data_IF_833085433587
#
_entry.id   IF_833085433587
#
_cell.length_a   1.000
_cell.length_b   1.000
_cell.length_c   1.000
_cell.angle_alpha   90.00
_cell.angle_beta   90.00
_cell.angle_gamma   90.00
#
_symmetry.space_group_name_H-M   'P 1'
#
loop_
_entity.id
_entity.type
_entity.pdbx_description
1 polymer ?
#
# COMPACT_ATOMS: atom_id res chain seq x y z
N UNK A 1 -73.39 -42.43 3.06
CA UNK A 1 -74.13 -42.20 4.43
C UNK A 1 -73.92 -40.90 4.74
N UNK A 2 -74.77 -40.18 4.71
CA UNK A 2 -75.91 -39.56 4.83
C UNK A 2 -75.52 -37.93 5.77
N UNK A 3 -75.59 -37.14 5.33
CA UNK A 3 -76.90 -36.07 5.45
C UNK A 3 -76.88 -35.29 6.75
N UNK A 4 -76.65 -34.25 6.46
CA UNK A 4 -77.51 -33.22 6.33
C UNK A 4 -77.00 -31.50 6.76
N UNK A 5 -76.96 -30.20 5.97
CA UNK A 5 -78.27 -29.68 5.89
C UNK A 5 -78.13 -28.15 7.09
N UNK A 6 -78.25 -27.26 6.02
CA UNK A 6 -78.78 -25.72 6.99
C UNK A 6 -78.22 -25.07 7.88
N UNK A 7 -77.94 -24.01 7.91
CA UNK A 7 -78.74 -22.39 7.64
C UNK A 7 -78.34 -21.15 7.31
N UNK A 8 -78.92 -20.55 6.54
CA UNK A 8 -78.71 -19.43 5.86
C UNK A 8 -78.96 -18.38 6.93
N UNK A 9 -78.26 -17.31 7.49
CA UNK A 9 -78.26 -15.77 7.45
C UNK A 9 -77.94 -14.89 7.08
N UNK A 10 -78.12 -14.31 6.76
CA UNK A 10 -77.98 -12.74 5.77
C UNK A 10 -77.72 -11.68 7.04
N UNK A 11 -77.01 -10.82 6.84
CA UNK A 11 -76.80 -9.73 7.77
C UNK A 11 -75.94 -8.83 7.21
N UNK A 12 -76.73 -7.94 6.73
CA UNK A 12 -76.15 -6.32 5.59
C UNK A 12 -75.43 -5.90 7.20
N UNK A 13 -73.97 -5.74 6.95
CA UNK A 13 -73.60 -4.46 7.67
C UNK A 13 -72.73 -2.77 6.05
N UNK A 14 -72.94 -1.84 6.58
CA UNK A 14 -72.81 -1.32 6.62
C UNK A 14 -71.63 -0.52 5.60
N UNK A 15 -71.22 -0.13 4.40
CA UNK A 15 -69.55 0.32 3.84
C UNK A 15 -69.10 1.61 4.43
N UNK A 16 -68.49 1.88 5.51
CA UNK A 16 -67.72 2.58 5.84
C UNK A 16 -66.59 3.14 5.29
N UNK A 17 -66.81 3.97 4.32
CA UNK A 17 -65.72 5.16 3.65
C UNK A 17 -64.83 5.48 4.84
N UNK A 18 -63.75 4.91 4.55
CA UNK A 18 -62.50 5.63 5.04
C UNK A 18 -61.42 6.46 3.88
N UNK A 19 -61.85 7.46 4.00
CA UNK A 19 -60.34 8.35 2.97
C UNK A 19 -59.15 7.80 3.59
N UNK A 20 -58.89 7.50 3.24
CA UNK A 20 -56.94 7.53 3.19
C UNK A 20 -56.36 8.10 3.17
N UNK A 21 -55.96 9.02 3.54
CA UNK A 21 -54.65 10.18 3.48
C UNK A 21 -53.61 9.94 3.22
N UNK A 22 -52.82 10.30 2.03
CA UNK A 22 -51.95 10.19 2.05
C UNK A 22 -50.73 11.05 2.24
N UNK A 23 -50.23 10.44 3.04
CA UNK A 23 -48.96 11.24 4.59
C UNK A 23 -48.20 10.14 4.99
N UNK A 24 -47.95 9.59 4.26
CA UNK A 24 -46.30 8.32 4.24
C UNK A 24 -45.26 7.97 3.35
N UNK A 25 -45.48 8.92 1.84
CA UNK A 25 -44.78 8.96 0.83
C UNK A 25 -43.28 10.06 1.55
N UNK A 26 -43.19 10.84 1.94
CA UNK A 26 -42.47 11.97 2.42
C UNK A 26 -41.29 11.94 3.24
N UNK A 27 -41.44 11.01 4.03
CA UNK A 27 -40.72 10.96 5.48
C UNK A 27 -39.10 9.91 4.92
N UNK A 28 -39.29 8.82 3.90
CA UNK A 28 -38.65 7.79 3.60
C UNK A 28 -37.36 8.51 2.66
N UNK A 29 -37.61 9.76 2.25
CA UNK A 29 -36.36 10.63 1.16
C UNK A 29 -35.02 11.52 1.72
N UNK A 30 -35.37 11.91 3.16
CA UNK A 30 -35.12 13.04 4.11
C UNK A 30 -33.82 12.23 4.96
N UNK A 31 -33.35 10.99 4.89
CA UNK A 31 -32.73 10.41 5.92
C UNK A 31 -31.19 9.38 5.07
N UNK A 32 -31.59 9.86 3.42
CA UNK A 32 -30.08 9.00 2.90
C UNK A 32 -29.07 10.27 2.50
N UNK A 33 -29.27 11.49 3.39
CA UNK A 33 -28.38 12.41 2.36
C UNK A 33 -27.19 12.95 3.29
N UNK A 34 -26.95 12.87 4.65
CA UNK A 34 -26.31 13.39 5.52
C UNK A 34 -25.07 12.59 5.73
N UNK A 35 -24.61 11.00 5.36
CA UNK A 35 -24.01 10.98 5.60
C UNK A 35 -22.64 11.00 4.73
N UNK A 36 -22.35 11.48 3.64
CA UNK A 36 -21.99 11.82 2.23
C UNK A 36 -21.52 13.27 1.96
N UNK A 37 -22.24 14.02 2.54
CA UNK A 37 -22.05 15.51 2.61
C UNK A 37 -20.99 16.22 3.53
N UNK A 38 -20.98 15.32 4.90
CA UNK A 38 -20.38 15.29 6.23
C UNK A 38 -19.02 14.53 5.62
N UNK A 39 -18.90 13.72 4.85
CA UNK A 39 -17.43 13.44 4.86
C UNK A 39 -16.78 14.18 3.75
N UNK A 40 -17.93 14.59 3.09
CA UNK A 40 -16.94 15.55 1.64
C UNK A 40 -16.31 17.04 2.36
N UNK A 41 -17.03 17.53 3.27
CA UNK A 41 -16.36 18.83 4.23
C UNK A 41 -15.05 18.47 5.11
N UNK A 42 -14.79 17.11 5.49
CA UNK A 42 -13.25 16.29 6.01
C UNK A 42 -12.54 16.51 4.91
N UNK A 43 -12.51 16.12 3.91
CA UNK A 43 -11.88 15.84 2.67
C UNK A 43 -10.72 17.03 2.62
N UNK A 44 -9.73 17.13 3.11
CA UNK A 44 -8.48 18.10 2.60
C UNK A 44 -8.35 17.60 1.48
N UNK A 45 -8.93 18.20 -0.26
CA UNK A 45 -8.84 18.23 -1.16
C UNK A 45 -7.23 19.52 -0.96
N UNK A 46 -5.91 18.49 -1.40
CA UNK A 46 -5.14 19.47 -1.81
C UNK A 46 -5.04 19.49 -3.55
N UNK A 47 -5.23 21.59 -3.80
CA UNK A 47 -4.95 21.58 -5.31
C UNK A 47 -3.73 21.21 -5.93
N UNK A 48 -3.63 20.65 -6.60
CA UNK A 48 -2.25 20.13 -7.52
C UNK A 48 -1.17 21.14 -7.78
N UNK A 49 -0.36 21.11 -7.16
CA UNK A 49 0.94 21.44 -6.81
C UNK A 49 1.98 20.93 -7.57
N UNK A 50 3.15 21.56 -8.53
CA UNK A 50 4.46 21.15 -9.19
C UNK A 50 5.78 21.74 -8.90
N UNK A 51 5.76 22.24 -8.39
CA UNK A 51 7.12 23.33 -8.01
C UNK A 51 8.03 22.33 -7.55
N UNK A 52 9.23 22.83 -7.69
CA UNK A 52 10.43 22.21 -6.73
C UNK A 52 10.68 22.87 -5.37
N UNK A 53 11.61 22.16 -4.78
CA UNK A 53 11.58 22.34 -3.25
C UNK A 53 12.30 23.90 -2.56
N UNK A 54 12.57 24.58 -3.79
CA UNK A 54 12.18 26.07 -2.89
C UNK A 54 11.13 26.68 -3.05
N UNK A 55 10.06 26.33 -4.04
CA UNK A 55 8.41 26.46 -3.88
C UNK A 55 8.16 25.89 -2.45
N UNK A 56 8.44 24.99 -2.18
CA UNK A 56 8.01 23.86 -1.04
C UNK A 56 8.43 24.65 0.21
N UNK A 57 9.64 25.65 0.34
CA UNK A 57 10.35 26.26 1.60
C UNK A 57 9.40 27.38 1.46
N UNK A 58 8.64 28.30 0.39
CA UNK A 58 7.93 29.11 0.12
C UNK A 58 6.82 29.07 0.83
N UNK A 59 6.14 28.01 0.28
CA UNK A 59 4.48 27.26 0.87
C UNK A 59 4.69 26.91 2.28
N UNK A 60 6.04 26.44 2.77
CA UNK A 60 6.07 25.71 3.92
C UNK A 60 5.23 24.85 4.47
N UNK A 61 4.98 23.84 3.18
CA UNK A 61 4.13 22.40 2.60
C UNK A 61 5.30 21.87 1.89
N UNK A 62 4.99 20.58 2.63
CA UNK A 62 5.88 19.16 1.43
C UNK A 62 4.72 17.92 1.33
N UNK A 63 4.39 17.30 0.74
CA UNK A 63 3.35 16.45 0.77
C UNK A 63 4.40 14.73 0.18
N UNK A 64 4.01 13.92 1.47
CA UNK A 64 4.70 12.88 0.78
C UNK A 64 3.12 11.63 0.78
N UNK A 65 3.52 10.97 -0.49
CA UNK A 65 2.32 9.83 -0.77
C UNK A 65 3.01 8.78 -0.28
N UNK A 66 2.11 7.76 0.67
CA UNK A 66 2.67 6.70 0.97
C UNK A 66 1.82 5.74 1.10
N UNK A 67 2.00 4.10 0.96
CA UNK A 67 0.97 3.54 0.71
C UNK A 67 0.63 3.39 2.50
N UNK A 68 -0.70 2.75 2.60
CA UNK A 68 -0.89 2.21 3.68
C UNK A 68 -0.95 0.74 3.46
N UNK A 69 0.13 0.72 4.62
CA UNK A 69 0.81 -0.86 5.10
C UNK A 69 1.31 -0.90 6.43
N UNK A 70 1.28 -1.76 6.96
CA UNK A 70 1.83 -2.27 8.32
C UNK A 70 3.13 -2.54 8.52
N UNK A 71 3.73 -2.59 7.80
CA UNK A 71 5.21 -2.37 7.28
C UNK A 71 5.98 -1.37 7.16
N UNK A 72 5.21 -0.10 6.27
CA UNK A 72 5.75 0.84 5.27
C UNK A 72 5.02 2.46 6.39
N UNK A 73 3.26 2.22 6.38
CA UNK A 73 3.19 3.44 7.19
C UNK A 73 1.47 2.93 7.71
N UNK A 74 1.28 3.05 8.68
CA UNK A 74 0.21 2.70 9.69
C UNK A 74 -0.37 3.98 10.70
N UNK A 75 -1.59 3.94 11.26
CA UNK A 75 -1.72 5.07 12.59
C UNK A 75 -1.85 4.30 13.53
N UNK A 76 -1.38 4.24 14.48
CA UNK A 76 -1.94 3.42 15.85
C UNK A 76 -2.36 4.45 16.75
N UNK A 77 -3.26 4.27 17.13
CA UNK A 77 -4.08 5.46 18.51
C UNK A 77 -3.49 6.67 18.37
N UNK A 78 -3.42 7.32 16.75
CA UNK A 78 -3.14 8.77 16.70
C UNK A 78 -1.70 8.74 16.27
N UNK A 79 -0.73 7.91 16.43
CA UNK A 79 0.64 8.01 16.02
C UNK A 79 0.90 7.17 14.77
N UNK A 80 1.70 8.25 13.74
CA UNK A 80 2.24 7.40 12.88
C UNK A 80 3.29 6.26 13.17
N UNK A 81 3.37 5.13 12.28
CA UNK A 81 4.09 4.14 12.67
C UNK A 81 4.63 3.31 11.43
N UNK A 82 5.47 2.21 10.97
CA UNK A 82 6.16 1.88 10.13
C UNK A 82 7.57 2.50 9.81
N UNK A 83 8.48 1.62 8.91
CA UNK A 83 9.36 2.28 8.58
C UNK A 83 9.34 3.68 7.67
N UNK A 84 8.75 4.03 6.45
CA UNK A 84 8.62 5.29 5.97
C UNK A 84 8.05 6.44 6.73
N UNK A 85 7.35 6.22 7.53
CA UNK A 85 5.96 6.85 8.33
C UNK A 85 7.33 7.65 9.35
N UNK A 86 8.35 7.12 10.01
CA UNK A 86 9.18 7.75 10.91
C UNK A 86 10.57 8.13 9.91
N UNK A 87 10.91 7.73 8.75
CA UNK A 87 11.53 8.10 7.99
C UNK A 87 11.30 10.10 7.72
N UNK A 88 10.02 9.86 7.24
CA UNK A 88 9.58 11.41 6.71
C UNK A 88 9.23 12.14 7.90
N UNK A 89 8.90 11.62 8.74
CA UNK A 89 9.55 12.65 10.44
C UNK A 89 10.93 12.98 10.80
N UNK A 90 11.79 11.93 9.99
CA UNK A 90 13.49 12.38 10.27
C UNK A 90 13.71 13.45 9.00
N UNK A 91 13.30 13.26 8.05
CA UNK A 91 13.40 14.18 6.92
C UNK A 91 12.58 16.05 7.23
N UNK A 92 11.88 15.73 8.15
CA UNK A 92 10.84 16.61 8.47
C UNK A 92 12.10 17.59 9.42
N UNK A 93 12.26 17.01 10.35
CA UNK A 93 13.36 17.54 11.66
C UNK A 93 14.45 17.98 10.83
N UNK A 94 15.01 17.17 9.73
CA UNK A 94 16.40 17.63 8.69
C UNK A 94 16.18 18.90 8.57
N UNK A 95 14.88 18.57 7.54
CA UNK A 95 14.51 20.10 6.39
C UNK A 95 14.59 21.29 7.51
N UNK A 96 13.92 21.09 8.75
CA UNK A 96 13.52 22.18 9.20
C UNK A 96 15.25 22.62 10.30
N UNK A 97 15.84 21.81 10.70
CA UNK A 97 16.97 21.79 11.44
C UNK A 97 18.13 22.74 9.93
N UNK A 98 17.92 22.03 9.23
CA UNK A 98 18.93 22.46 7.58
C UNK A 98 18.35 24.12 7.54
N UNK A 99 17.41 24.24 7.64
CA UNK A 99 16.85 25.81 7.16
C UNK A 99 16.27 26.59 8.06
N UNK A 100 16.67 26.12 9.12
CA UNK A 100 16.10 26.93 10.47
C UNK A 100 16.34 28.52 10.66
N UNK A 101 17.65 29.01 9.80
CA UNK A 101 17.95 30.71 9.84
C UNK A 101 16.58 31.26 8.57
N UNK A 102 16.36 30.39 7.46
CA UNK A 102 15.85 30.83 6.41
C UNK A 102 14.22 30.70 6.77
N UNK A 103 13.91 29.76 7.47
CA UNK A 103 12.49 29.74 8.16
C UNK A 103 11.82 30.23 8.84
N UNK A 104 13.01 30.89 9.84
CA UNK A 104 12.35 31.67 11.09
C UNK A 104 11.70 31.00 12.30
N UNK A 105 10.96 31.41 12.47
CA UNK A 105 9.80 31.10 13.60
C UNK A 105 8.64 30.23 12.94
N UNK A 106 8.69 29.81 11.47
CA UNK A 106 7.13 29.30 10.76
C UNK A 106 8.12 27.83 10.11
N UNK A 107 8.32 26.71 10.68
CA UNK A 107 8.58 25.48 10.03
C UNK A 107 8.04 25.08 9.03
N UNK A 108 8.33 24.12 7.79
CA UNK A 108 8.03 23.70 6.95
C UNK A 108 7.26 22.38 7.64
N UNK A 109 6.06 21.98 7.41
CA UNK A 109 5.13 20.95 7.72
C UNK A 109 5.15 19.69 6.72
N UNK A 110 5.79 18.74 7.02
CA UNK A 110 5.22 17.26 5.80
C UNK A 110 4.23 16.59 6.34
N UNK A 111 3.39 17.26 5.23
CA UNK A 111 1.55 15.97 5.50
C UNK A 111 1.89 14.75 4.74
N UNK A 112 1.91 13.17 5.27
CA UNK A 112 1.97 12.38 5.10
C UNK A 112 0.39 12.15 4.21
N UNK A 113 0.13 11.55 2.96
CA UNK A 113 -0.79 11.59 2.05
C UNK A 113 -1.07 10.08 1.73
N UNK A 114 -1.78 8.87 2.70
CA UNK A 114 -1.86 7.60 2.18
C UNK A 114 -2.70 7.54 1.10
N UNK A 115 -2.65 6.60 0.37
CA UNK A 115 -2.78 6.30 -0.66
C UNK A 115 -2.69 5.06 -1.34
N UNK A 116 -3.00 4.61 -1.90
CA UNK A 116 -2.62 2.88 -2.71
C UNK A 116 -1.70 2.58 -3.80
N UNK A 117 -1.40 1.60 -3.72
CA UNK A 117 0.11 1.83 -4.58
C UNK A 117 0.10 1.99 -5.85
N UNK A 118 -1.03 2.07 -6.67
CA UNK A 118 -0.97 2.22 -8.04
C UNK A 118 -1.31 3.45 -7.82
N UNK A 119 -1.81 4.31 -7.30
CA UNK A 119 -1.87 5.77 -7.54
C UNK A 119 -0.57 6.49 -7.10
N UNK A 120 0.24 5.65 -6.11
CA UNK A 120 1.91 6.98 -5.66
C UNK A 120 2.18 7.16 -6.70
N UNK A 121 2.12 6.83 -8.01
CA UNK A 121 2.96 7.50 -9.46
C UNK A 121 2.22 8.63 -10.14
N UNK A 122 0.69 8.00 -10.34
CA UNK A 122 -0.15 8.89 -10.94
C UNK A 122 -0.50 10.14 -10.07
N UNK A 123 -0.76 10.24 -9.02
CA UNK A 123 -0.82 11.15 -8.20
C UNK A 123 0.33 11.84 -7.77
N UNK A 124 1.82 12.03 -7.60
CA UNK A 124 2.82 12.20 -7.90
C UNK A 124 3.03 13.57 -8.63
N UNK A 125 2.44 12.45 -10.05
CA UNK A 125 2.23 13.38 -11.66
C UNK A 125 1.44 14.48 -11.74
N UNK A 126 -0.01 14.19 -10.81
CA UNK A 126 -0.54 14.92 -11.06
C UNK A 126 -0.75 16.12 -10.24
N UNK A 127 0.61 16.12 -9.07
CA UNK A 127 0.81 17.04 -7.98
C UNK A 127 -0.03 17.27 -6.92
N UNK A 128 -0.47 15.96 -6.58
CA UNK A 128 -1.35 15.67 -5.58
C UNK A 128 -0.28 15.71 -4.17
N UNK A 129 0.65 14.71 -4.90
CA UNK A 129 2.22 15.24 -3.71
C UNK A 129 3.39 15.41 -4.54
N UNK A 130 4.63 15.80 -3.51
CA UNK A 130 5.60 16.16 -4.14
C UNK A 130 6.68 15.04 -4.06
N UNK A 131 6.49 13.94 -3.04
CA UNK A 131 6.84 13.00 -3.15
C UNK A 131 6.45 11.57 -3.00
N UNK A 132 6.94 10.55 -3.79
CA UNK A 132 6.34 9.28 -3.28
C UNK A 132 7.13 8.33 -2.41
N UNK A 133 6.82 7.93 -1.14
CA UNK A 133 7.82 7.36 -0.87
C UNK A 133 7.17 5.74 -0.05
N UNK A 134 7.34 4.87 -1.27
CA UNK A 134 6.55 3.40 -0.51
C UNK A 134 7.28 2.34 -0.96
N UNK A 135 8.47 2.50 -0.79
CA UNK A 135 9.87 1.36 -1.04
C UNK A 135 9.68 0.79 -2.31
N UNK A 136 9.59 2.04 -3.36
CA UNK A 136 9.57 1.61 -4.63
C UNK A 136 10.52 1.54 -5.68
N UNK A 137 11.20 0.25 -6.09
CA UNK A 137 12.21 -0.02 -6.94
C UNK A 137 12.26 0.72 -8.33
N UNK A 138 13.36 1.32 -8.43
CA UNK A 138 13.62 2.56 -9.81
C UNK A 138 13.53 1.49 -10.95
N UNK A 139 12.30 0.99 -11.26
CA UNK A 139 12.76 0.32 -13.00
C UNK A 139 13.04 1.48 -13.56
N UNK A 140 13.81 0.61 -14.91
CA UNK A 140 13.90 1.12 -16.10
C UNK A 140 12.40 2.06 -16.85
N UNK A 141 10.87 1.88 -16.59
CA UNK A 141 9.58 1.89 -17.07
C UNK A 141 9.73 3.13 -16.24
N UNK A 142 9.84 3.04 -14.91
CA UNK A 142 9.42 3.73 -14.20
C UNK A 142 9.91 5.31 -13.98
N UNK A 143 11.78 5.15 -14.50
CA UNK A 143 12.31 6.03 -14.81
C UNK A 143 12.52 7.26 -16.07
N UNK A 144 11.25 6.10 -16.97
CA UNK A 144 11.11 7.17 -17.98
C UNK A 144 9.74 8.32 -17.80
N UNK A 145 8.97 8.51 -16.27
CA UNK A 145 8.04 8.88 -16.15
C UNK A 145 8.30 9.99 -14.57
N UNK A 146 9.35 9.48 -13.74
CA UNK A 146 9.48 10.21 -12.44
C UNK A 146 11.29 9.97 -12.15
N UNK A 147 11.74 10.79 -11.61
CA UNK A 147 13.27 10.30 -10.99
C UNK A 147 12.93 9.84 -9.94
N UNK A 148 14.36 8.88 -9.12
CA UNK A 148 14.40 8.49 -8.20
C UNK A 148 15.47 9.03 -7.42
N UNK A 149 15.63 9.88 -5.93
CA UNK A 149 16.40 9.76 -5.14
C UNK A 149 17.35 8.48 -4.34
N UNK A 150 18.21 7.56 -5.61
CA UNK A 150 19.09 6.66 -4.83
C UNK A 150 19.95 7.31 -4.25
N UNK A 151 20.47 6.78 -2.98
CA UNK A 151 21.86 6.98 -2.74
C UNK A 151 22.88 6.30 -3.11
N UNK A 152 23.79 7.12 -3.05
CA UNK A 152 25.05 6.22 -4.12
C UNK A 152 25.43 5.18 -3.10
N UNK A 153 25.91 4.22 -3.21
CA UNK A 153 26.55 3.18 -2.33
C UNK A 153 26.09 3.28 -0.89
N UNK A 154 24.67 3.80 -0.28
CA UNK A 154 23.82 3.76 0.92
C UNK A 154 22.63 3.11 0.80
N UNK A 155 22.03 3.33 -0.53
CA UNK A 155 20.75 2.67 -0.81
C UNK A 155 20.37 1.10 -0.49
N UNK A 156 18.64 1.00 0.07
CA UNK A 156 18.30 -0.26 -0.25
C UNK A 156 18.47 -1.03 -1.58
N UNK A 157 19.00 -2.12 -1.66
CA UNK A 157 19.21 -2.82 -2.52
C UNK A 157 18.76 -4.14 -2.36
N UNK A 158 17.39 -4.53 -2.89
CA UNK A 158 16.57 -5.94 -3.17
C UNK A 158 16.61 -6.73 -3.64
N UNK A 159 16.06 -7.63 -3.68
CA UNK A 159 16.04 -8.95 -4.31
C UNK A 159 14.72 -9.68 -4.38
N UNK A 160 14.10 -9.55 -5.74
CA UNK A 160 12.56 -10.22 -5.35
C UNK A 160 12.42 -12.03 -5.22
N UNK A 161 11.99 -12.17 -4.21
CA UNK A 161 12.28 -13.63 -4.05
C UNK A 161 10.87 -14.30 -4.26
N UNK A 162 10.73 -15.08 -4.89
CA UNK A 162 9.39 -16.37 -4.40
C UNK A 162 9.52 -16.47 -2.94
N UNK A 163 7.79 -16.73 -2.95
CA UNK A 163 7.32 -16.99 -1.56
C UNK A 163 5.75 -18.15 -2.09
N UNK A 164 6.16 -19.43 -1.46
CA UNK A 164 5.19 -20.17 -1.64
C UNK A 164 4.31 -20.60 -0.25
N UNK A 165 3.06 -21.09 -0.24
CA UNK A 165 2.11 -21.58 0.54
C UNK A 165 1.83 -22.80 0.80
N UNK A 166 1.02 -23.43 1.83
CA UNK A 166 0.71 -24.86 1.92
C UNK A 166 0.49 -25.65 0.65
N UNK A 167 -0.17 -25.21 -0.10
CA UNK A 167 -0.81 -25.90 -0.99
C UNK A 167 -0.42 -25.53 -2.45
N UNK A 168 1.19 -24.92 -2.71
CA UNK A 168 1.90 -24.68 -3.80
C UNK A 168 2.05 -26.06 -4.18
N UNK A 169 2.65 -26.44 -5.40
CA UNK A 169 3.31 -27.64 -5.83
C UNK A 169 5.15 -27.44 -5.71
N UNK A 170 5.79 -28.46 -5.44
CA UNK A 170 7.21 -28.47 -4.88
C UNK A 170 7.56 -27.21 -5.77
N UNK A 171 8.32 -26.28 -5.77
CA UNK A 171 9.29 -25.32 -6.60
C UNK A 171 10.18 -25.33 -6.51
N UNK A 172 11.86 -25.77 -7.19
CA UNK A 172 13.22 -25.57 -6.92
C UNK A 172 13.68 -24.88 -7.28
N UNK A 173 13.03 -24.38 -8.30
CA UNK A 173 13.91 -23.98 -9.56
C UNK A 173 13.47 -22.55 -10.31
N UNK A 174 13.31 -21.62 -10.73
CA UNK A 174 12.46 -20.47 -11.37
C UNK A 174 11.89 -21.46 -12.32
N UNK A 175 12.15 -22.26 -13.20
CA UNK A 175 11.58 -22.96 -14.71
C UNK A 175 10.33 -23.60 -14.00
N UNK A 176 10.35 -24.47 -12.47
CA UNK A 176 9.34 -24.89 -12.13
C UNK A 176 7.91 -23.88 -11.89
N UNK A 177 8.11 -22.82 -12.15
CA UNK A 177 7.52 -21.93 -12.20
C UNK A 177 6.22 -22.23 -13.36
N UNK A 178 6.97 -22.79 -14.54
CA UNK A 178 5.98 -22.78 -15.94
C UNK A 178 4.76 -23.22 -15.79
N UNK A 179 3.77 -22.75 -16.00
CA UNK A 179 2.40 -23.22 -16.06
C UNK A 179 1.58 -23.25 -14.50
N UNK A 180 2.83 -22.54 -13.47
CA UNK A 180 2.19 -22.64 -12.21
C UNK A 180 1.01 -20.86 -12.02
N UNK A 181 0.89 -20.39 -11.17
CA UNK A 181 0.06 -19.61 -10.46
C UNK A 181 0.54 -18.78 -9.76
N UNK A 182 0.64 -17.74 -10.11
CA UNK A 182 1.52 -16.27 -8.94
C UNK A 182 0.54 -15.20 -8.82
N UNK A 183 -0.14 -15.10 -7.68
CA UNK A 183 -0.63 -13.78 -7.62
C UNK A 183 0.17 -12.68 -7.14
N UNK A 184 -0.24 -11.45 -8.02
CA UNK A 184 1.09 -10.22 -8.03
C UNK A 184 -0.11 -9.11 -8.00
N UNK A 185 0.32 -7.63 -7.41
CA UNK A 185 -0.20 -6.46 -7.80
C UNK A 185 0.38 -6.20 -9.33
N UNK A 186 -0.66 -5.89 -9.88
CA UNK A 186 -0.21 -4.88 -11.35
C UNK A 186 0.42 -4.03 -11.47
N UNK A 187 0.41 -2.61 -10.24
CA UNK A 187 1.28 -1.91 -9.32
C UNK A 187 2.68 -2.34 -9.48
N UNK A 188 3.22 -3.57 -8.74
CA UNK A 188 4.38 -4.13 -8.21
C UNK A 188 5.93 -4.38 -9.41
N UNK A 189 6.37 -3.69 -9.10
CA UNK A 189 7.87 -4.43 -10.19
C UNK A 189 7.93 -5.92 -10.27
N UNK A 190 7.14 -6.34 -9.43
CA UNK A 190 7.40 -7.60 -9.34
C UNK A 190 6.42 -8.45 -10.67
N UNK A 191 5.12 -7.70 -10.73
CA UNK A 191 4.43 -7.77 -12.29
C UNK A 191 5.58 -7.58 -13.26
N UNK A 192 6.31 -7.10 -13.32
CA UNK A 192 7.10 -6.91 -14.52
C UNK A 192 8.28 -7.80 -14.64
N UNK A 193 8.45 -8.57 -13.64
CA UNK A 193 9.64 -9.38 -13.29
C UNK A 193 8.80 -10.42 -13.93
N UNK A 194 7.56 -11.06 -13.60
CA UNK A 194 7.06 -12.15 -13.88
C UNK A 194 6.82 -11.71 -15.59
N UNK A 195 6.19 -10.64 -16.23
CA UNK A 195 6.32 -10.61 -17.29
C UNK A 195 7.61 -10.58 -18.26
N UNK A 196 8.70 -10.62 -17.37
CA UNK A 196 9.82 -10.58 -18.26
C UNK A 196 10.32 -12.12 -18.21
N UNK A 197 9.71 -13.05 -17.02
CA UNK A 197 9.97 -14.27 -16.57
C UNK A 197 9.42 -14.70 -18.01
N UNK A 198 7.94 -14.88 -18.36
CA UNK A 198 7.15 -15.49 -19.18
C UNK A 198 7.56 -15.31 -20.72
N UNK A 199 8.35 -13.90 -20.76
CA UNK A 199 9.06 -13.90 -22.36
C UNK A 199 10.18 -14.67 -22.45
N UNK A 200 10.95 -15.03 -21.10
CA UNK A 200 11.85 -16.07 -21.52
C UNK A 200 11.28 -17.86 -21.27
N UNK A 201 10.40 -18.08 -20.75
CA UNK A 201 9.75 -19.15 -20.45
C UNK A 201 9.06 -19.51 -22.20
N UNK A 202 8.08 -18.91 -22.42
CA UNK A 202 7.95 -18.61 -24.04
C UNK A 202 9.14 -19.18 -25.27
N UNK A 203 10.19 -18.14 -25.19
CA UNK A 203 11.05 -18.13 -25.88
C UNK A 203 11.94 -19.57 -26.24
N UNK A 204 11.84 -20.10 -24.45
CA UNK A 204 12.57 -21.76 -24.45
C UNK A 204 11.26 -22.40 -24.94
N UNK A 205 10.11 -22.44 -25.45
CA UNK A 205 9.01 -23.29 -25.78
C UNK A 205 8.46 -23.96 -24.57
N UNK A 206 8.54 -23.18 -23.25
CA UNK A 206 7.58 -23.52 -22.12
C UNK A 206 6.45 -22.77 -21.66
N UNK A 207 5.74 -23.48 -21.13
CA UNK A 207 4.18 -22.77 -20.82
C UNK A 207 4.46 -21.17 -19.92
N UNK A 208 3.81 -20.65 -20.12
CA UNK A 208 3.79 -19.48 -19.33
C UNK A 208 3.42 -19.18 -18.01
N UNK A 209 4.25 -18.65 -17.07
CA UNK A 209 3.79 -18.50 -15.42
C UNK A 209 2.02 -17.83 -15.30
N UNK A 210 1.27 -18.48 -14.72
CA UNK A 210 -0.30 -17.83 -14.73
C UNK A 210 0.04 -16.58 -13.82
N UNK A 211 -0.34 -15.58 -14.55
CA UNK A 211 -0.58 -14.18 -13.43
C UNK A 211 -1.88 -13.62 -13.19
N UNK A 212 -2.07 -14.31 -11.62
CA UNK A 212 -3.03 -13.95 -10.97
C UNK A 212 -2.90 -12.42 -10.90
N UNK A 213 -4.15 -10.79 -11.35
CA UNK A 213 -3.66 -9.81 -10.46
C UNK A 213 -4.63 -10.04 -9.57
N UNK A 214 -3.93 -9.20 -8.17
CA UNK A 214 -4.81 -8.80 -6.95
C UNK A 214 -5.08 -7.30 -6.87
N UNK A 215 -6.03 -6.97 -6.30
CA UNK A 215 -6.41 -5.48 -5.74
C UNK A 215 -5.14 -4.51 -5.37
N UNK A 216 -5.21 -3.73 -5.81
CA UNK A 216 -4.00 -3.01 -5.51
C UNK A 216 -4.13 -2.33 -4.22
N UNK A 217 -4.93 -2.67 -3.67
CA UNK A 217 -5.15 -2.28 -2.14
C UNK A 217 -4.77 -3.25 -1.24
N UNK A 218 -4.36 -4.79 -1.26
CA UNK A 218 -3.51 -5.06 -0.56
C UNK A 218 -1.97 -5.05 -0.53
N UNK A 219 -1.09 -5.22 0.38
CA UNK A 219 -0.27 -4.84 0.40
C UNK A 219 0.47 -6.22 0.63
N UNK A 220 1.85 -6.34 0.79
CA UNK A 220 3.05 -7.64 0.75
C UNK A 220 2.53 -8.53 1.82
N UNK A 221 2.67 -8.07 3.03
CA UNK A 221 1.95 -7.94 4.40
C UNK A 221 0.30 -9.16 4.32
N UNK A 222 -0.30 -8.61 3.48
CA UNK A 222 -1.68 -8.91 3.73
C UNK A 222 -1.43 -10.57 2.65
N UNK A 223 -0.98 -10.24 1.53
CA UNK A 223 -0.50 -10.95 0.41
C UNK A 223 0.27 -12.53 1.27
N UNK A 224 1.05 -11.85 1.89
CA UNK A 224 1.40 -12.70 2.54
C UNK A 224 0.87 -14.20 4.11
N UNK A 225 0.16 -13.37 4.74
CA UNK A 225 -1.22 -13.80 5.12
C UNK A 225 -1.97 -14.25 4.53
N UNK A 226 -2.35 -13.99 3.53
CA UNK A 226 -3.15 -14.82 2.73
C UNK A 226 -2.66 -16.29 2.17
N UNK A 227 -1.25 -16.11 1.98
CA UNK A 227 -0.45 -17.15 1.54
C UNK A 227 -0.39 -18.16 3.07
N UNK A 228 -0.11 -18.02 3.75
CA UNK A 228 0.10 -18.55 4.81
C UNK A 228 -1.09 -19.38 5.03
N UNK A 229 -2.61 -19.10 5.16
CA UNK A 229 -3.37 -19.58 5.45
C UNK A 229 -4.36 -20.58 4.10
N UNK A 230 -3.15 -20.07 3.11
CA UNK A 230 -3.27 -21.08 1.56
C UNK A 230 -4.23 -20.75 0.70
N UNK A 231 -4.58 -19.31 0.77
CA UNK A 231 -5.59 -18.65 -0.30
C UNK A 231 -4.87 -18.31 -1.42
N UNK A 232 -3.79 -17.95 -1.67
CA UNK A 232 -2.81 -18.23 -2.64
C UNK A 232 -2.00 -18.90 -2.62
N UNK A 233 -1.41 -19.46 -3.70
CA UNK A 233 -0.33 -20.45 -4.08
C UNK A 233 0.93 -19.87 -4.03
N UNK A 234 1.47 -19.37 -4.74
CA UNK A 234 2.42 -18.27 -5.04
C UNK A 234 2.34 -16.53 -5.08
N UNK A 235 3.76 -15.95 -4.52
CA UNK A 235 3.23 -14.39 -4.65
C UNK A 235 5.30 -14.36 -4.66
N UNK A 236 5.75 -12.90 -5.15
CA UNK A 236 6.81 -12.55 -5.47
C UNK A 236 6.71 -11.13 -4.27
N UNK A 237 7.98 -11.04 -3.63
CA UNK A 237 7.82 -10.08 -1.96
C UNK A 237 9.24 -9.71 -2.01
N UNK A 238 9.64 -8.87 -1.83
CA UNK A 238 10.90 -8.10 -1.43
C UNK A 238 11.98 -8.56 -0.24
N UNK A 239 12.97 -9.32 -0.33
CA UNK A 239 13.79 -10.35 0.16
C UNK A 239 13.62 -9.78 1.83
N UNK A 240 14.05 -8.37 2.73
CA UNK A 240 13.50 -8.38 3.89
C UNK A 240 12.09 -8.25 4.12
N UNK A 241 11.26 -8.13 3.09
CA UNK A 241 10.19 -8.03 3.63
C UNK A 241 9.41 -9.51 4.21
N UNK A 242 10.09 -10.42 3.31
CA UNK A 242 9.66 -12.05 2.92
C UNK A 242 10.21 -12.45 4.89
N UNK A 243 11.68 -12.33 5.01
CA UNK A 243 12.33 -12.42 6.11
C UNK A 243 11.72 -11.91 7.22
N UNK A 244 11.27 -10.70 7.54
CA UNK A 244 10.51 -10.12 8.51
C UNK A 244 9.47 -11.00 8.67
N UNK A 245 8.15 -11.27 7.61
CA UNK A 245 6.90 -11.60 8.48
C UNK A 245 6.91 -13.22 8.19
N UNK A 246 7.91 -14.29 7.28
CA UNK A 246 8.25 -15.45 7.42
C UNK A 246 8.51 -15.52 9.22
N UNK A 247 9.00 -14.70 10.05
CA UNK A 247 9.26 -15.36 11.52
C UNK A 247 7.92 -15.34 12.34
N UNK A 248 6.86 -14.80 11.52
CA UNK A 248 5.36 -15.21 12.03
C UNK A 248 4.34 -16.03 11.19
N UNK A 249 4.89 -15.86 10.19
CA UNK A 249 4.04 -17.00 8.86
C UNK A 249 4.34 -18.12 8.48
N UNK A 250 4.04 -18.92 9.13
CA UNK A 250 4.88 -20.64 10.02
C UNK A 250 4.79 -21.83 8.50
N UNK A 251 3.38 -20.87 7.96
CA UNK A 251 3.27 -21.99 6.70
C UNK A 251 4.01 -21.56 4.82
N UNK A 252 4.52 -20.36 5.18
CA UNK A 252 5.06 -19.87 4.33
C UNK A 252 6.60 -20.75 3.94
N UNK A 253 7.18 -20.71 2.49
CA UNK A 253 8.22 -21.24 2.22
C UNK A 253 8.64 -20.03 1.71
N UNK A 254 9.94 -19.52 2.10
CA UNK A 254 10.71 -18.17 0.92
C UNK A 254 12.11 -19.24 0.77
N UNK A 255 11.91 -18.73 -0.62
CA UNK A 255 12.79 -19.79 -1.45
C UNK A 255 14.22 -18.57 -1.98
N UNK A 256 14.82 -18.28 -1.10
CA UNK A 256 16.51 -17.68 -0.94
C UNK A 256 17.23 -17.56 -2.41
N UNK A 257 16.83 -19.19 -3.14
CA UNK A 257 18.08 -19.27 -4.15
C UNK A 257 16.42 -19.04 -5.87
N UNK A 258 15.51 -18.41 -5.69
CA UNK A 258 14.81 -18.23 -6.62
C UNK A 258 13.85 -17.33 -6.60
N UNK A 259 14.98 -16.02 -7.27
CA UNK A 259 15.34 -14.78 -7.25
C UNK A 259 14.77 -14.26 -8.76
N UNK A 260 13.42 -13.37 -8.68
CA UNK A 260 12.61 -12.81 -10.14
C UNK A 260 13.66 -11.59 -10.74
N UNK A 261 14.39 -10.96 -9.42
CA UNK A 261 15.39 -9.82 -10.27
C UNK A 261 16.08 -9.69 -8.86
N UNK A 262 17.46 -9.53 -9.27
CA UNK A 262 18.51 -9.14 -8.29
C UNK A 262 18.55 -7.39 -8.23
N UNK A 263 19.14 -7.13 -7.56
CA UNK A 263 20.26 -5.34 -7.78
C UNK A 263 19.06 -4.25 -7.49
N UNK A 264 17.77 -4.40 -7.28
CA UNK A 264 16.60 -3.89 -7.31
C UNK A 264 16.77 -2.35 -6.57
N UNK A 265 17.25 -1.30 -7.14
CA UNK A 265 17.75 0.42 -5.93
C UNK A 265 16.09 0.81 -5.68
N UNK A 266 15.98 0.60 -4.24
CA UNK A 266 14.94 1.54 -3.56
C UNK A 266 14.89 2.84 -3.32
N UNK A 267 14.43 3.95 -3.93
CA UNK A 267 14.43 5.38 -3.60
C UNK A 267 12.64 5.90 -3.79
N UNK A 268 12.82 7.12 -2.60
CA UNK A 268 12.21 7.95 -3.00
C UNK A 268 11.79 8.84 -4.40
N UNK A 269 10.62 8.41 -4.90
CA UNK A 269 10.61 9.08 -6.52
C UNK A 269 9.74 10.32 -5.94
N UNK A 270 10.05 11.45 -7.24
CA UNK A 270 9.98 12.68 -7.61
C UNK A 270 9.87 13.08 -8.76
N UNK A 271 9.10 13.86 -9.37
CA UNK A 271 8.47 14.39 -10.54
C UNK A 271 9.89 14.68 -11.10
N UNK A 272 9.70 14.52 -12.57
CA UNK A 272 11.32 15.21 -13.09
C UNK A 272 10.96 16.54 -13.14
N UNK A 273 12.66 17.30 -13.20
CA UNK A 273 12.88 18.62 -12.96
C UNK A 273 12.37 18.58 -11.47
N UNK A 274 12.31 18.08 -10.90
CA UNK A 274 12.90 18.71 -9.38
C UNK A 274 14.21 18.75 -8.93
N UNK A 275 15.18 18.97 -8.83
CA UNK A 275 16.75 19.06 -8.76
C UNK A 275 17.06 19.19 -7.47
N UNK A 276 15.99 20.02 -6.89
CA UNK A 276 16.52 20.64 -5.49
C UNK A 276 16.00 19.43 -4.67
N UNK A 277 14.63 19.51 -5.09
CA UNK A 277 14.28 17.93 -3.62
C UNK A 277 14.78 17.35 -3.85
N UNK A 278 15.60 16.38 -5.19
CA UNK A 278 16.24 15.34 -5.48
C UNK A 278 17.31 15.44 -4.18
N UNK A 279 18.63 16.64 -4.27
CA UNK A 279 19.57 16.72 -4.20
C UNK A 279 19.04 17.25 -1.97
N UNK A 280 18.05 17.32 -1.46
CA UNK A 280 17.72 17.65 -0.67
C UNK A 280 17.56 15.79 -0.07
N UNK A 281 17.05 14.82 -0.81
CA UNK A 281 16.74 13.32 -0.39
C UNK A 281 17.72 13.23 0.06
N UNK A 282 18.83 13.44 -0.93
CA UNK A 282 20.11 12.29 -0.94
C UNK A 282 20.90 13.00 -0.28
N UNK A 283 20.93 14.14 0.49
CA UNK A 283 22.19 14.70 1.24
C UNK A 283 21.02 14.20 2.99
N UNK A 284 20.02 14.01 2.59
CA UNK A 284 19.11 13.67 3.93
C UNK A 284 19.61 11.71 4.30
N UNK A 285 19.64 11.38 3.45
CA UNK A 285 19.72 9.74 3.19
C UNK A 285 21.56 9.59 4.14
N UNK A 286 22.41 10.60 3.28
CA UNK A 286 23.82 10.35 3.72
C UNK A 286 24.18 10.89 5.00
N UNK A 287 23.13 11.82 5.24
CA UNK A 287 23.88 12.30 6.66
C UNK A 287 22.93 11.49 7.58
N UNK A 288 21.50 11.25 7.61
CA UNK A 288 21.02 11.05 8.76
C UNK A 288 20.07 9.94 8.20
N UNK A 289 20.25 8.86 7.56
CA UNK A 289 20.13 7.19 7.46
C UNK A 289 21.51 5.96 7.13
N UNK A 290 22.17 6.73 6.07
CA UNK A 290 23.32 6.11 6.23
C UNK A 290 24.31 5.84 7.48
N UNK A 291 24.72 7.45 8.14
CA UNK A 291 25.90 7.57 8.54
C UNK A 291 24.99 6.97 10.37
N UNK A 292 23.81 6.51 9.91
CA UNK A 292 23.68 6.41 11.84
C UNK A 292 23.31 5.26 11.64
N UNK A 293 23.08 4.52 10.65
CA UNK A 293 22.33 3.04 10.58
C UNK A 293 20.84 3.14 10.90
N UNK A 294 20.04 3.86 10.94
CA UNK A 294 18.97 4.23 10.99
C UNK A 294 18.17 3.10 10.42
N UNK A 295 18.24 2.98 9.24
CA UNK A 295 17.50 1.92 8.22
C UNK A 295 17.83 0.04 9.20
N UNK A 296 19.06 -0.25 9.45
CA UNK A 296 18.83 -1.47 10.06
C UNK A 296 18.43 -0.96 11.54
N UNK A 297 18.70 -0.53 12.30
CA UNK A 297 17.83 -0.27 13.38
C UNK A 297 16.59 0.04 13.70
N UNK A 298 16.14 0.30 12.18
CA UNK A 298 14.26 0.82 12.50
C UNK A 298 13.91 -0.91 11.70
N UNK A 299 14.45 -1.55 11.09
CA UNK A 299 14.09 -2.87 10.66
C UNK A 299 14.65 -3.64 11.50
N UNK A 300 15.91 -3.59 12.31
CA UNK A 300 15.62 -4.32 14.01
C UNK A 300 14.59 -4.57 14.61
N UNK A 301 14.01 -2.82 15.41
CA UNK A 301 12.74 -2.94 16.04
C UNK A 301 11.90 -3.36 15.20
N UNK A 302 11.09 -2.81 14.30
CA UNK A 302 10.09 -3.63 13.45
C UNK A 302 10.49 -5.26 13.83
N UNK A 303 11.01 -5.80 13.78
CA UNK A 303 11.51 -7.70 13.53
C UNK A 303 11.05 -7.62 15.33
N UNK A 304 11.53 -6.72 16.09
CA UNK A 304 10.90 -7.03 17.78
C UNK A 304 9.33 -7.08 17.57
N UNK A 305 8.52 -5.85 17.32
CA UNK A 305 7.48 -5.50 17.32
C UNK A 305 6.44 -6.45 16.48
N UNK A 306 6.82 -7.36 15.46
CA UNK A 306 6.24 -8.18 14.87
C UNK A 306 6.19 -9.47 15.68
N UNK A 307 7.29 -9.91 16.23
CA UNK A 307 7.51 -10.94 16.87
C UNK A 307 6.52 -10.85 18.41
N UNK A 308 6.46 -9.31 19.19
CA UNK A 308 5.86 -9.04 19.99
C UNK A 308 4.57 -9.63 19.82
N UNK A 309 3.89 -9.46 18.53
CA UNK A 309 2.38 -9.30 18.16
C UNK A 309 1.79 -10.93 18.13
N UNK A 310 2.90 -11.82 18.04
CA UNK A 310 2.68 -13.23 17.73
C UNK A 310 2.76 -13.84 19.20
N UNK A 311 2.81 -13.22 20.44
CA UNK A 311 3.11 -13.45 21.96
C UNK A 311 2.94 -12.45 22.39
N UNK A 312 1.32 -12.06 22.66
CA UNK A 312 0.67 -10.89 23.38
C UNK A 312 0.92 -11.26 24.97
N UNK A 313 1.50 -12.54 25.45
CA UNK A 313 1.07 -12.66 26.60
C UNK A 313 2.43 -12.84 27.47
N UNK A 314 3.72 -13.09 26.57
CA UNK A 314 4.98 -13.11 27.09
C UNK A 314 5.68 -14.56 27.63
N UNK A 315 4.76 -15.62 27.40
CA UNK A 315 4.80 -16.82 27.65
C UNK A 315 5.26 -17.66 26.44
N UNK A 316 6.62 -17.53 26.66
CA UNK A 316 7.53 -18.13 25.69
C UNK A 316 8.75 -19.14 26.32
#
# INVERSE_FOLDING_TARGET
>A
MSINDRFLAWVLLPMLLVAAAPAAADQAAAVAETPQAELRALSIEFEPWTGDFEGMLKRRLLRVLVPFSRSLYYNDKGRERGLIGETVRDFERYINKKYKKRLARRPITVIIVPTTRDKLLPELLAGLGDIAAGNLTATPERLQRVDFAVPDGGGLTVQELLLTGPKSPPIETLDDLSGQTVHVRLASSYHASLIALNARLKAEGKDEVRIVLVPDALEDEDMMEMLDAGLLQAIVVDDWKARLWAQILPHIKVHENILLREGGKIGWAVRKGSPGLTAEILEFYRREVSSKGATAYRLQKMQEEVKETKDPTGEA
#
